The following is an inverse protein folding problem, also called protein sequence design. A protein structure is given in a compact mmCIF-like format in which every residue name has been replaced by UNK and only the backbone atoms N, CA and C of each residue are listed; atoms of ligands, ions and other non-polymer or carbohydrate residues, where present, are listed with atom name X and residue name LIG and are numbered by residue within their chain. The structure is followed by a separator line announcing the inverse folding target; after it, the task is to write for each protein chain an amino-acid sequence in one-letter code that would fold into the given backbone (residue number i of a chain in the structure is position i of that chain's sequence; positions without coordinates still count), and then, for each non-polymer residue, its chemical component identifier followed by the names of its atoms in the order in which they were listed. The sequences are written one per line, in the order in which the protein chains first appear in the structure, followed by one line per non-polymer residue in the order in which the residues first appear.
data_IF_161673861473
#
_entry.id   IF_161673861473
#
_cell.length_a   1.000
_cell.length_b   1.000
_cell.length_c   1.000
_cell.angle_alpha   90.00
_cell.angle_beta   90.00
_cell.angle_gamma   90.00
#
_symmetry.space_group_name_H-M   'P 1'
#
loop_
_entity.id
_entity.type
_entity.pdbx_description
1 polymer ?
#
# COMPACT_ATOMS: atom_id res chain seq x y z
N UNK A 1 -8.13 -2.92 -4.28
CA UNK A 1 -8.66 -3.30 -2.66
C UNK A 1 -9.72 -2.26 -2.56
N UNK A 2 -9.75 -2.17 -1.41
CA UNK A 2 -10.55 -0.77 -0.39
C UNK A 2 -9.25 0.52 -0.18
N UNK A 3 -10.12 1.43 -0.20
CA UNK A 3 -9.75 2.97 0.21
C UNK A 3 -10.03 2.81 1.83
N UNK A 4 -9.42 3.77 2.63
CA UNK A 4 -9.83 3.76 3.98
C UNK A 4 -11.33 4.20 4.07
N UNK A 5 -12.17 4.88 3.24
CA UNK A 5 -13.40 5.57 3.28
C UNK A 5 -14.33 3.45 3.09
N UNK A 6 -13.97 3.46 2.05
CA UNK A 6 -14.60 1.83 1.69
C UNK A 6 -14.69 1.04 2.81
N UNK A 7 -13.17 0.53 3.28
CA UNK A 7 -12.88 -0.09 4.64
C UNK A 7 -13.50 0.13 6.04
N UNK A 8 -13.85 1.55 6.06
CA UNK A 8 -14.65 2.05 7.33
C UNK A 8 -16.29 1.90 7.00
N UNK A 9 -16.48 2.05 5.99
CA UNK A 9 -17.98 1.51 4.82
C UNK A 9 -18.45 0.11 5.58
N UNK A 10 -17.26 -0.57 5.33
CA UNK A 10 -17.50 -1.79 5.32
C UNK A 10 -17.36 -2.60 6.99
N UNK A 11 -17.05 -1.56 7.66
CA UNK A 11 -17.35 -2.10 9.17
C UNK A 11 -15.59 -2.35 9.66
N UNK A 12 -14.76 -2.35 8.82
CA UNK A 12 -13.05 -2.13 9.44
C UNK A 12 -12.74 -1.33 9.93
N UNK A 13 -12.07 -1.21 11.52
CA UNK A 13 -11.47 -0.12 11.60
C UNK A 13 -10.01 0.01 10.80
N UNK A 14 -10.21 0.48 9.42
CA UNK A 14 -9.10 0.52 8.68
C UNK A 14 -7.89 1.60 9.69
N UNK A 15 -6.47 1.40 9.24
CA UNK A 15 -5.49 2.17 9.43
C UNK A 15 -5.06 2.44 7.88
N UNK A 16 -4.71 3.61 7.61
CA UNK A 16 -3.72 3.84 5.98
C UNK A 16 -2.27 5.25 6.39
N UNK A 17 -1.74 4.54 5.50
CA UNK A 17 -0.20 5.32 6.01
C UNK A 17 0.14 5.19 3.91
N UNK A 18 0.84 6.31 3.64
CA UNK A 18 1.16 6.60 2.90
C UNK A 18 2.46 7.00 2.70
N UNK A 19 3.10 6.96 2.14
CA UNK A 19 4.76 6.85 1.66
C UNK A 19 4.83 7.69 0.33
N UNK A 20 5.58 8.56 0.24
CA UNK A 20 5.45 10.15 -0.92
C UNK A 20 6.86 9.11 -1.39
N UNK A 21 6.56 9.19 -3.29
CA UNK A 21 8.06 8.84 -3.58
C UNK A 21 10.00 9.48 -3.05
N UNK A 22 9.77 10.83 -3.24
CA UNK A 22 10.42 11.18 -2.78
C UNK A 22 11.63 10.82 -1.22
N UNK A 23 10.64 9.85 -0.70
CA UNK A 23 10.75 9.18 0.59
C UNK A 23 11.48 7.77 0.17
N UNK A 24 11.38 7.91 -1.03
CA UNK A 24 11.63 6.39 -1.72
C UNK A 24 13.32 6.35 -2.11
N UNK A 25 14.51 5.37 -1.80
CA UNK A 25 15.97 5.56 -2.38
C UNK A 25 16.06 5.71 -3.85
N UNK A 26 15.26 4.66 -4.66
CA UNK A 26 15.10 4.35 -5.56
C UNK A 26 14.80 5.47 -6.90
N UNK A 27 13.82 5.95 -5.96
CA UNK A 27 12.96 7.42 -6.98
C UNK A 27 13.88 8.39 -7.48
N UNK A 28 14.52 8.31 -5.99
CA UNK A 28 15.35 9.37 -5.46
C UNK A 28 16.65 9.49 -7.03
N UNK A 29 17.35 8.15 -7.00
CA UNK A 29 18.48 7.43 -7.65
C UNK A 29 18.09 7.85 -9.19
N UNK A 30 17.09 7.33 -9.24
CA UNK A 30 16.40 7.30 -10.96
C UNK A 30 15.78 8.90 -11.30
N UNK A 31 15.98 9.85 -10.61
CA UNK A 31 15.08 10.81 -10.59
C UNK A 31 13.51 11.21 -10.45
N UNK A 32 13.03 10.15 -10.20
CA UNK A 32 11.75 10.09 -10.37
C UNK A 32 10.92 9.76 -9.25
N UNK A 33 10.90 10.94 -8.75
CA UNK A 33 10.03 11.32 -7.30
C UNK A 33 8.48 11.41 -7.15
N UNK A 34 8.47 11.71 -8.64
CA UNK A 34 7.08 12.29 -8.35
C UNK A 34 5.89 10.96 -8.00
N UNK A 35 4.84 10.93 -7.25
CA UNK A 35 3.38 10.07 -6.81
C UNK A 35 4.28 9.57 -5.20
N UNK A 36 3.03 8.34 -5.11
CA UNK A 36 2.82 8.21 -3.89
C UNK A 36 2.74 6.60 -3.51
N UNK A 37 2.83 5.84 -2.60
CA UNK A 37 2.27 4.56 -2.29
C UNK A 37 1.80 4.43 -1.19
N UNK A 38 0.28 4.17 -1.03
CA UNK A 38 -0.65 4.34 -0.20
C UNK A 38 -1.24 3.17 0.22
N UNK A 39 -1.33 2.19 1.62
CA UNK A 39 -1.80 1.34 2.02
C UNK A 39 -2.68 1.44 3.43
N UNK A 40 -3.73 0.38 2.78
CA UNK A 40 -4.88 -0.12 3.97
C UNK A 40 -4.63 -1.19 4.59
N UNK A 41 -4.37 -1.16 5.99
CA UNK A 41 -4.78 -1.68 6.70
C UNK A 41 -5.93 -2.21 7.24
N UNK A 42 -6.60 -3.55 7.75
CA UNK A 42 -7.55 -3.47 8.96
C UNK A 42 -6.61 -3.52 10.39
N UNK A 43 -6.68 -2.72 11.41
CA UNK A 43 -5.86 -2.37 12.47
C UNK A 43 -6.50 -3.62 13.37
N UNK A 44 -7.08 -4.35 13.24
CA UNK A 44 -7.07 -5.36 14.29
C UNK A 44 -6.58 -6.20 14.02
N UNK A 45 -6.49 -6.94 13.25
CA UNK A 45 -5.34 -8.21 11.80
C UNK A 45 -4.18 -7.76 12.02
N UNK A 46 -4.05 -6.29 11.08
CA UNK A 46 -2.71 -6.00 10.82
C UNK A 46 -2.33 -6.20 9.12
N UNK A 47 -3.54 -6.84 8.66
CA UNK A 47 -3.54 -7.27 7.30
C UNK A 47 -4.01 -6.07 6.26
N UNK A 48 -3.22 -6.51 5.31
CA UNK A 48 -3.03 -5.84 4.23
C UNK A 48 -4.63 -5.98 3.28
N UNK A 49 -5.69 -4.68 3.44
CA UNK A 49 -6.76 -4.53 2.71
C UNK A 49 -7.26 -3.97 1.48
N UNK A 50 -6.17 -3.48 1.45
CA UNK A 50 -6.07 -2.28 0.30
C UNK A 50 -4.93 -1.80 0.08
N UNK A 51 -4.54 -1.19 -1.46
CA UNK A 51 -3.41 -0.44 -1.85
C UNK A 51 -3.90 1.02 -2.94
N UNK A 52 -3.50 1.61 -3.04
CA UNK A 52 -3.24 3.12 -4.20
C UNK A 52 -1.88 3.62 -4.19
N UNK A 53 -1.84 2.89 -5.93
CA UNK A 53 -0.14 3.61 -6.21
C UNK A 53 -0.27 4.92 -7.52
N UNK A 54 0.45 5.63 -7.00
CA UNK A 54 0.53 7.07 -8.31
C UNK A 54 2.22 6.71 -8.42
N UNK A 55 2.78 6.17 -9.59
CA UNK A 55 3.97 6.16 -9.85
C UNK A 55 4.31 6.07 -11.60
N UNK A 56 5.08 6.32 -11.96
CA UNK A 56 5.89 5.79 -13.55
C UNK A 56 5.64 3.93 -12.81
N UNK A 57 6.14 3.65 -12.08
CA UNK A 57 6.44 1.74 -12.32
C UNK A 57 4.89 1.63 -11.55
N UNK A 58 3.59 2.30 -11.07
CA UNK A 58 2.66 1.91 -10.45
C UNK A 58 1.98 0.44 -11.03
N UNK A 59 2.29 -0.06 -12.46
CA UNK A 59 2.08 -0.77 -13.00
C UNK A 59 2.59 -2.28 -12.54
N UNK A 60 3.45 -2.05 -11.92
CA UNK A 60 4.92 -3.55 -11.34
C UNK A 60 4.18 -3.73 -9.73
N UNK A 61 4.09 -2.44 -9.10
CA UNK A 61 4.13 -2.10 -7.65
C UNK A 61 2.75 -3.05 -7.37
N UNK A 62 1.46 -2.42 -8.09
CA UNK A 62 0.14 -2.89 -8.09
C UNK A 62 0.25 -4.57 -8.21
N UNK A 63 0.98 -5.33 -8.54
CA UNK A 63 0.77 -6.54 -8.69
C UNK A 63 1.34 -7.56 -7.43
N UNK A 64 2.52 -6.70 -6.50
CA UNK A 64 2.93 -7.05 -5.19
C UNK A 64 1.79 -6.91 -4.54
N UNK A 65 0.88 -5.89 -4.40
CA UNK A 65 0.09 -4.99 -3.28
C UNK A 65 -1.30 -5.95 -3.72
N UNK A 66 -1.11 -6.50 -5.03
CA UNK A 66 -3.08 -7.70 -5.30
C UNK A 66 -2.43 -8.81 -4.59
N UNK A 67 -1.63 -9.02 -4.76
CA UNK A 67 -0.53 -10.93 -4.52
C UNK A 67 -0.96 -10.87 -2.52
N UNK A 68 -0.19 -9.70 -2.27
CA UNK A 68 0.04 -9.51 -0.75
C UNK A 68 -1.87 -9.91 0.09
N UNK A 69 -2.52 -8.72 -0.66
CA UNK A 69 -3.63 -8.23 -0.28
C UNK A 69 -4.64 -10.17 -0.48
N UNK A 70 -4.28 -10.97 -1.48
CA UNK A 70 -4.98 -11.98 -2.22
C UNK A 70 -4.36 -12.79 -0.75
N UNK A 71 -2.92 -12.87 -0.49
CA UNK A 71 -2.28 -13.91 0.24
C UNK A 71 -3.17 -13.59 2.01
N UNK A 72 -3.84 -12.35 2.26
CA UNK A 72 -3.99 -11.96 3.55
C UNK A 72 -2.77 -11.64 3.88
N UNK A 73 -1.73 -11.73 4.13
CA UNK A 73 -0.68 -11.01 4.48
C UNK A 73 -0.75 -9.49 4.53
N UNK A 74 0.32 -9.68 5.66
CA UNK A 74 0.27 -8.32 7.26
C UNK A 74 1.39 -7.41 6.38
N UNK A 75 1.10 -5.96 7.12
CA UNK A 75 1.70 -5.28 6.39
C UNK A 75 2.74 -5.73 6.87
N UNK A 76 3.14 -6.14 8.02
CA UNK A 76 4.39 -6.86 8.86
C UNK A 76 5.31 -7.66 7.97
N UNK A 77 4.55 -8.64 7.57
CA UNK A 77 4.88 -9.71 6.60
C UNK A 77 5.44 -9.06 5.25
N UNK A 78 4.26 -8.16 4.93
CA UNK A 78 4.64 -7.29 3.74
C UNK A 78 6.41 -6.96 3.54
N UNK A 79 6.38 -6.15 4.88
CA UNK A 79 8.01 -5.46 4.95
C UNK A 79 8.91 -6.06 5.26
N UNK A 80 9.07 -7.54 6.21
CA UNK A 80 9.82 -8.78 6.19
C UNK A 80 10.11 -9.21 5.18
N UNK A 81 9.38 -9.38 3.78
CA UNK A 81 10.21 -9.28 2.21
C UNK A 81 11.02 -8.97 1.71
#
# INVERSE_FOLDING_TARGET
GLSEEQARAEGFEADSRTLELENVPRALANFDTTGFVKLVADKATGRLIGAQILSAEAGEMIQTAALAIRNRMTVQELGDQ
#
